data_IF_391099181963
#
_entry.id   IF_391099181963
#
_cell.length_a   1.000
_cell.length_b   1.000
_cell.length_c   1.000
_cell.angle_alpha   90.00
_cell.angle_beta   90.00
_cell.angle_gamma   90.00
#
_symmetry.space_group_name_H-M   'P 1'
#
loop_
_entity.id
_entity.type
_entity.pdbx_description
1 polymer ?
#
# COMPACT_ATOMS: atom_id res chain seq x y z
N UNK A 1 25.62 16.57 -0.89
CA UNK A 1 26.28 17.11 -2.32
C UNK A 1 24.72 18.06 -2.85
N UNK A 2 25.17 19.29 -2.84
CA UNK A 2 24.23 20.34 -3.86
C UNK A 2 24.93 20.50 -4.60
N UNK A 3 24.16 19.59 -5.74
CA UNK A 3 23.82 19.85 -7.49
C UNK A 3 23.68 21.23 -7.54
N UNK A 4 24.80 22.33 -8.03
CA UNK A 4 24.19 23.88 -8.08
C UNK A 4 23.84 23.25 -9.75
N UNK A 5 22.34 22.97 -9.85
CA UNK A 5 21.71 22.66 -11.64
C UNK A 5 21.45 24.14 -11.34
N UNK A 6 22.02 24.83 -12.19
CA UNK A 6 21.26 26.21 -12.54
C UNK A 6 20.49 25.78 -14.05
N UNK A 7 19.11 26.48 -13.58
CA UNK A 7 17.96 25.84 -14.63
C UNK A 7 17.62 27.48 -15.59
N UNK A 8 17.76 27.35 -16.53
CA UNK A 8 17.51 28.56 -17.57
C UNK A 8 15.98 28.53 -17.87
N UNK A 9 14.89 29.62 -18.34
CA UNK A 9 13.74 29.65 -18.20
C UNK A 9 13.25 30.35 -19.37
N UNK A 10 13.06 30.57 -20.21
CA UNK A 10 12.87 31.25 -21.74
C UNK A 10 11.12 31.24 -22.41
N UNK A 11 10.74 32.23 -22.15
CA UNK A 11 9.10 32.53 -22.84
C UNK A 11 9.07 33.74 -23.26
N UNK A 12 7.84 34.37 -23.91
CA UNK A 12 7.78 35.57 -24.71
C UNK A 12 6.99 36.65 -23.35
N UNK A 13 7.11 37.56 -23.11
CA UNK A 13 6.14 38.35 -22.52
C UNK A 13 4.76 38.98 -23.18
N UNK A 14 3.71 38.51 -22.64
CA UNK A 14 2.44 38.54 -22.63
C UNK A 14 1.87 39.76 -23.71
N UNK A 15 2.54 40.92 -23.20
CA UNK A 15 2.14 42.33 -23.48
C UNK A 15 3.08 42.43 -25.11
N UNK A 16 4.34 42.62 -24.70
CA UNK A 16 4.94 43.20 -26.03
C UNK A 16 5.82 41.91 -27.10
N UNK A 17 5.45 40.91 -26.53
CA UNK A 17 6.34 39.18 -27.12
C UNK A 17 7.64 39.61 -27.21
N UNK A 18 8.28 40.56 -26.43
CA UNK A 18 9.79 40.36 -25.79
C UNK A 18 10.37 39.09 -25.01
N UNK A 19 11.28 38.35 -25.72
CA UNK A 19 12.09 37.10 -24.94
C UNK A 19 12.36 37.61 -23.50
N UNK A 20 11.67 36.93 -22.99
CA UNK A 20 12.80 36.92 -21.38
C UNK A 20 13.10 36.11 -21.00
N UNK A 21 14.19 35.66 -20.34
CA UNK A 21 15.16 34.71 -19.84
C UNK A 21 15.51 34.66 -18.73
N UNK A 22 15.11 33.64 -17.75
CA UNK A 22 15.68 34.15 -15.91
C UNK A 22 16.37 32.45 -15.59
N UNK A 23 17.25 32.93 -15.51
CA UNK A 23 18.30 32.17 -14.60
C UNK A 23 18.08 32.00 -13.04
N UNK A 24 17.97 30.41 -12.76
CA UNK A 24 17.66 29.81 -11.14
C UNK A 24 18.64 29.39 -11.09
N UNK A 25 19.66 29.70 -10.17
CA UNK A 25 20.40 29.31 -9.23
C UNK A 25 20.27 28.83 -7.77
N UNK A 26 20.43 29.34 -7.00
CA UNK A 26 19.96 28.93 -5.67
C UNK A 26 18.59 28.87 -5.28
N UNK A 27 18.06 30.20 -5.59
CA UNK A 27 16.85 30.64 -5.38
C UNK A 27 15.31 29.95 -6.12
N UNK A 28 14.72 29.27 -5.03
CA UNK A 28 13.13 29.07 -5.62
C UNK A 28 12.43 29.97 -6.56
N UNK A 29 12.26 31.30 -6.27
CA UNK A 29 11.56 32.53 -6.63
C UNK A 29 11.81 32.93 -7.22
N UNK A 30 11.57 34.25 -8.39
CA UNK A 30 12.18 35.02 -9.00
C UNK A 30 11.23 35.86 -9.60
N UNK A 31 11.39 37.20 -9.28
CA UNK A 31 10.80 38.13 -10.03
C UNK A 31 10.87 39.38 -11.10
N UNK A 32 10.56 38.94 -12.18
CA UNK A 32 11.37 39.79 -13.45
C UNK A 32 10.46 40.38 -13.99
N UNK A 33 10.95 41.77 -14.41
CA UNK A 33 10.50 42.63 -15.40
C UNK A 33 10.67 42.45 -16.84
N UNK A 34 9.56 43.01 -17.79
CA UNK A 34 10.28 43.29 -19.10
C UNK A 34 11.02 43.86 -19.39
N UNK A 35 12.03 43.67 -19.95
CA UNK A 35 12.63 44.77 -20.70
C UNK A 35 11.71 45.58 -21.43
N UNK A 36 11.24 45.90 -22.38
CA UNK A 36 10.55 46.30 -22.97
C UNK A 36 9.28 47.19 -22.65
N UNK A 37 8.19 46.28 -21.76
CA UNK A 37 7.28 46.88 -21.20
C UNK A 37 6.78 47.02 -19.78
N UNK A 38 7.91 46.63 -19.20
CA UNK A 38 7.91 46.60 -17.83
C UNK A 38 6.91 45.93 -17.24
N UNK A 39 6.39 44.97 -17.62
CA UNK A 39 5.47 44.23 -16.91
C UNK A 39 5.89 43.13 -16.14
N UNK A 40 5.55 42.99 -14.35
CA UNK A 40 6.15 42.43 -13.70
C UNK A 40 6.10 40.98 -13.74
N UNK A 41 6.88 39.62 -13.48
CA UNK A 41 6.67 38.29 -13.34
C UNK A 41 7.04 37.88 -12.42
N UNK A 42 5.96 36.91 -11.67
CA UNK A 42 6.81 36.18 -10.63
C UNK A 42 6.67 34.36 -10.94
N UNK A 43 8.07 34.25 -10.84
CA UNK A 43 8.16 33.27 -11.50
C UNK A 43 8.83 31.67 -10.35
N UNK A 44 8.26 30.75 -10.67
CA UNK A 44 9.35 29.31 -9.11
C UNK A 44 10.19 28.70 -10.42
N UNK A 45 11.22 28.54 -9.47
CA UNK A 45 12.16 27.41 -10.16
C UNK A 45 11.46 26.37 -10.61
N UNK A 46 11.26 25.63 -12.25
CA UNK A 46 10.47 24.48 -12.60
C UNK A 46 11.26 23.17 -11.50
N UNK A 47 10.34 22.62 -11.26
CA UNK A 47 11.05 21.44 -10.48
C UNK A 47 11.35 20.52 -11.38
N UNK A 48 12.45 20.38 -11.73
CA UNK A 48 13.03 18.73 -13.03
C UNK A 48 13.63 18.26 -11.84
N UNK A 49 13.11 16.93 -12.10
CA UNK A 49 13.95 16.03 -12.10
C UNK A 49 14.46 14.91 -10.71
N UNK A 50 15.02 16.03 -10.20
CA UNK A 50 15.60 15.56 -8.32
C UNK A 50 14.71 15.35 -7.76
N UNK A 51 13.84 16.23 -7.22
CA UNK A 51 12.41 15.80 -6.77
C UNK A 51 11.66 14.80 -6.74
N UNK A 52 11.29 14.70 -8.00
CA UNK A 52 10.18 13.58 -8.44
C UNK A 52 10.51 12.64 -8.92
N UNK A 53 12.34 12.41 -8.86
CA UNK A 53 12.98 11.22 -9.01
C UNK A 53 12.71 10.66 -7.63
N UNK A 54 13.50 11.27 -7.09
CA UNK A 54 13.73 10.59 -5.25
C UNK A 54 12.08 10.56 -4.99
N UNK A 55 11.12 10.90 -5.20
CA UNK A 55 9.69 10.54 -4.60
C UNK A 55 9.37 9.24 -5.37
N UNK A 56 9.58 9.04 -6.83
CA UNK A 56 9.59 7.93 -7.52
C UNK A 56 10.49 6.69 -7.04
N UNK A 57 11.84 6.91 -6.33
CA UNK A 57 12.86 5.79 -5.91
C UNK A 57 11.91 5.13 -4.63
N UNK A 58 11.60 6.04 -3.70
CA UNK A 58 10.86 5.72 -2.62
C UNK A 58 9.27 5.04 -2.53
N UNK A 59 8.76 5.81 -3.84
CA UNK A 59 7.62 4.96 -4.41
C UNK A 59 7.48 3.61 -4.74
N UNK A 60 8.46 3.08 -5.42
CA UNK A 60 9.21 2.03 -5.85
C UNK A 60 9.91 0.61 -4.88
N UNK A 61 10.62 1.33 -4.15
CA UNK A 61 10.60 0.73 -2.74
C UNK A 61 9.71 0.57 -1.60
N UNK A 62 8.64 1.47 -1.88
CA UNK A 62 7.60 0.78 -1.08
C UNK A 62 6.76 -0.14 -1.51
N UNK A 63 6.30 0.05 -3.13
CA UNK A 63 5.65 -0.93 -3.66
C UNK A 63 6.09 -2.57 -3.50
N UNK A 64 7.64 -2.36 -3.91
CA UNK A 64 8.24 -3.74 -3.80
C UNK A 64 7.85 -4.12 -2.64
N UNK A 65 8.45 -3.32 -1.32
CA UNK A 65 8.16 -4.03 0.00
C UNK A 65 6.67 -4.50 0.27
N UNK A 66 5.38 -3.83 -0.02
CA UNK A 66 4.28 -4.48 -0.32
C UNK A 66 3.81 -5.06 -0.91
N UNK A 67 4.73 -5.69 -2.38
CA UNK A 67 4.37 -6.65 -3.13
C UNK A 67 5.13 -8.53 -2.04
N UNK A 68 6.36 -7.92 -1.79
CA UNK A 68 6.61 -8.90 -1.64
C UNK A 68 6.14 -9.36 0.29
N UNK A 69 5.80 -8.80 1.27
CA UNK A 69 4.97 -8.99 2.03
C UNK A 69 3.52 -9.48 1.53
N UNK A 70 2.47 -9.05 0.28
CA UNK A 70 1.96 -9.43 0.07
C UNK A 70 2.02 -11.11 -0.25
N UNK A 71 2.60 -11.74 -1.05
CA UNK A 71 3.46 -12.91 -1.93
C UNK A 71 3.88 -13.66 -0.28
N UNK A 72 4.88 -13.23 0.77
CA UNK A 72 4.77 -13.83 1.93
C UNK A 72 3.20 -13.97 2.66
N UNK A 73 2.55 -13.02 3.01
CA UNK A 73 1.37 -13.36 3.48
C UNK A 73 0.03 -14.59 2.45
N UNK A 74 0.75 -14.39 1.27
CA UNK A 74 0.11 -15.83 0.06
C UNK A 74 0.33 -17.05 0.72
N UNK A 75 1.69 -17.26 0.76
CA UNK A 75 2.44 -18.04 0.74
C UNK A 75 2.25 -19.12 2.27
N UNK A 76 2.36 -18.40 3.35
CA UNK A 76 1.04 -18.62 4.87
C UNK A 76 0.27 -18.79 4.44
N UNK A 77 -1.12 -18.43 3.91
CA UNK A 77 -2.25 -18.70 4.16
C UNK A 77 -2.12 -19.80 3.44
N UNK A 78 -1.40 -19.84 2.02
CA UNK A 78 -1.24 -21.18 1.25
C UNK A 78 -0.91 -23.01 2.20
N UNK A 79 0.01 -22.94 3.16
CA UNK A 79 0.54 -23.11 4.24
C UNK A 79 -0.36 -24.21 4.76
N UNK A 80 -1.26 -22.69 5.65
CA UNK A 80 -2.26 -22.85 6.61
C UNK A 80 -3.38 -23.86 5.82
N UNK A 81 -3.91 -23.69 4.41
CA UNK A 81 -5.24 -24.44 3.52
C UNK A 81 -4.01 -25.90 3.59
N UNK A 82 -2.95 -26.14 3.35
CA UNK A 82 -2.46 -27.51 2.99
C UNK A 82 -2.56 -28.32 4.31
N UNK A 83 -2.36 -27.34 5.47
CA UNK A 83 -2.39 -28.62 6.57
C UNK A 83 -3.51 -28.34 7.51
N UNK A 84 -4.56 -27.52 6.91
CA UNK A 84 -6.25 -28.03 7.11
C UNK A 84 -7.21 -28.77 6.69
N UNK A 85 -6.18 -29.37 5.19
CA UNK A 85 -6.89 -30.31 3.69
C UNK A 85 -5.80 -31.63 4.64
N UNK A 86 -4.77 -31.30 5.30
CA UNK A 86 -4.10 -32.83 5.96
C UNK A 86 -4.68 -33.17 6.47
N UNK A 87 -4.97 -32.46 8.01
CA UNK A 87 -5.69 -32.78 8.98
C UNK A 87 -7.21 -33.10 8.60
N UNK A 88 -8.16 -32.83 7.89
CA UNK A 88 -9.06 -33.00 7.84
C UNK A 88 -9.62 -34.45 6.66
N UNK A 89 -8.13 -34.81 5.86
CA UNK A 89 -8.19 -36.20 4.84
C UNK A 89 -7.44 -37.10 5.50
N UNK A 90 -7.30 -37.05 7.13
CA UNK A 90 -6.86 -38.44 7.87
C UNK A 90 -8.05 -38.74 8.69
N UNK A 91 -7.32 -39.97 8.51
CA UNK A 91 -8.46 -41.41 9.15
C UNK A 91 -7.98 -41.62 10.56
N UNK A 92 -8.32 -40.29 11.54
CA UNK A 92 -8.20 -40.63 12.75
C UNK A 92 -9.90 -40.58 13.58
N UNK A 93 -10.42 -40.90 13.23
CA UNK A 93 -11.64 -40.99 14.32
C UNK A 93 -12.40 -39.50 14.68
N UNK A 94 -12.06 -38.26 13.81
CA UNK A 94 -12.80 -37.20 14.24
C UNK A 94 -11.61 -36.02 14.41
N UNK A 95 -10.32 -36.94 15.17
CA UNK A 95 -9.55 -35.50 15.91
C UNK A 95 -8.95 -34.79 14.81
N UNK A 96 -8.45 -34.79 13.63
CA UNK A 96 -8.10 -34.35 12.71
C UNK A 96 -9.48 -33.11 12.69
N UNK A 97 -10.73 -33.24 12.59
CA UNK A 97 -11.21 -32.13 12.35
C UNK A 97 -11.44 -30.94 13.77
N UNK A 98 -10.76 -31.71 14.96
CA UNK A 98 -10.64 -30.66 16.03
C UNK A 98 -9.57 -29.93 15.62
N UNK A 99 -8.62 -30.50 15.25
CA UNK A 99 -6.80 -30.15 15.14
C UNK A 99 -7.03 -29.30 14.22
N UNK A 100 -7.83 -29.49 12.82
CA UNK A 100 -7.97 -28.77 11.78
C UNK A 100 -8.27 -27.15 12.22
N UNK A 101 -9.60 -27.15 13.08
CA UNK A 101 -9.93 -26.27 14.02
C UNK A 101 -9.47 -25.51 14.99
N UNK A 102 -8.81 -26.58 15.32
CA UNK A 102 -7.78 -25.64 16.66
C UNK A 102 -6.26 -24.95 15.60
N UNK A 103 -5.87 -25.21 14.57
CA UNK A 103 -5.01 -24.70 13.91
C UNK A 103 -4.90 -23.41 12.98
N UNK A 104 -6.33 -23.46 12.70
CA UNK A 104 -7.09 -22.25 11.93
C UNK A 104 -7.67 -21.29 13.14
N UNK A 105 -7.78 -21.43 14.15
CA UNK A 105 -7.89 -20.61 15.02
C UNK A 105 -6.20 -19.99 15.78
N UNK A 106 -5.74 -20.90 16.03
CA UNK A 106 -4.38 -20.37 16.56
C UNK A 106 -3.46 -19.01 14.87
N UNK A 107 -3.83 -19.88 13.85
CA UNK A 107 -3.91 -18.79 12.67
C UNK A 107 -4.49 -17.48 12.65
N UNK A 108 -5.22 -17.27 12.95
CA UNK A 108 -6.45 -16.18 12.77
C UNK A 108 -6.05 -15.50 14.06
N UNK A 109 -5.35 -15.87 15.10
CA UNK A 109 -5.51 -15.00 16.46
C UNK A 109 -3.80 -14.18 15.96
N UNK A 110 -3.02 -15.08 15.82
CA UNK A 110 -1.29 -15.08 15.03
C UNK A 110 -1.68 -13.51 14.13
N UNK A 111 -2.33 -13.90 13.20
CA UNK A 111 -2.98 -12.82 12.58
C UNK A 111 -3.90 -11.39 12.73
N UNK A 112 -3.89 -11.41 13.94
CA UNK A 112 -4.55 -10.44 14.59
C UNK A 112 -6.32 -10.43 14.35
N UNK A 113 -6.53 -11.11 14.29
CA UNK A 113 -8.17 -11.42 14.43
C UNK A 113 -8.77 -11.51 15.63
N UNK A 114 -10.18 -10.34 15.94
CA UNK A 114 -10.15 -10.41 17.03
C UNK A 114 -10.69 -12.06 17.67
N UNK A 115 -10.71 -12.16 18.75
CA UNK A 115 -10.71 -13.34 19.24
C UNK A 115 -12.41 -13.39 19.26
N UNK A 116 -13.34 -12.23 19.68
CA UNK A 116 -14.59 -12.45 19.97
C UNK A 116 -15.13 -13.10 18.09
N UNK A 117 -14.40 -12.70 17.26
CA UNK A 117 -14.63 -13.53 15.83
C UNK A 117 -14.24 -14.65 15.60
N UNK A 118 -13.51 -14.67 16.41
CA UNK A 118 -12.94 -16.70 16.16
C UNK A 118 -14.18 -17.34 16.91
N UNK A 119 -14.13 -16.78 18.26
CA UNK A 119 -15.35 -17.76 18.94
C UNK A 119 -16.76 -17.69 18.16
N UNK A 120 -16.83 -17.32 16.96
CA UNK A 120 -18.10 -17.58 16.21
C UNK A 120 -18.13 -18.62 15.45
N UNK A 121 -16.65 -19.49 15.36
CA UNK A 121 -16.67 -20.73 14.32
C UNK A 121 -17.29 -21.74 15.46
N UNK A 122 -17.38 -21.39 16.79
CA UNK A 122 -18.17 -22.70 17.44
C UNK A 122 -19.31 -22.46 17.91
N UNK A 123 -20.33 -21.86 17.51
CA UNK A 123 -21.85 -21.49 17.57
C UNK A 123 -22.76 -21.96 16.21
N UNK A 124 -21.95 -22.75 15.64
CA UNK A 124 -23.10 -23.41 14.77
C UNK A 124 -22.84 -25.17 14.98
N UNK A 125 -22.23 -25.81 15.43
CA UNK A 125 -22.19 -26.97 16.26
C UNK A 125 -23.45 -27.74 17.18
N UNK A 126 -24.01 -26.81 17.68
CA UNK A 126 -25.45 -27.12 18.85
C UNK A 126 -26.56 -27.18 17.93
N UNK A 127 -26.88 -27.28 17.37
CA UNK A 127 -28.09 -27.36 16.37
C UNK A 127 -28.85 -28.41 16.24
N UNK A 128 -27.75 -29.82 15.88
CA UNK A 128 -28.51 -30.99 15.09
C UNK A 128 -28.28 -32.44 16.31
N UNK A 129 -28.35 -31.94 17.65
CA UNK A 129 -29.04 -33.22 18.05
C UNK A 129 -29.88 -33.26 18.73
N UNK A 130 -30.99 -33.89 18.39
CA UNK A 130 -32.71 -33.81 19.44
C UNK A 130 -33.19 -34.51 18.45
N UNK A 131 -33.76 -35.52 18.74
CA UNK A 131 -34.62 -36.67 17.68
C UNK A 131 -36.06 -36.46 18.56
N UNK A 132 -36.95 -36.39 17.68
CA UNK A 132 -38.22 -36.05 18.51
C UNK A 132 -38.64 -37.32 18.70
N UNK A 133 -39.02 -37.40 19.99
CA UNK A 133 -39.59 -38.39 20.73
C UNK A 133 -41.00 -38.51 20.60
N UNK A 134 -41.48 -39.54 20.10
CA UNK A 134 -42.87 -40.06 19.58
C UNK A 134 -43.68 -40.63 21.29
N UNK A 135 -44.37 -39.66 21.08
CA UNK A 135 -45.18 -40.52 22.69
C UNK A 135 -46.62 -40.95 21.69
N UNK A 136 -47.10 -42.51 22.28
CA UNK A 136 -47.86 -43.01 21.80
C UNK A 136 -49.21 -43.04 22.86
#
# INVERSE_FOLDING_TARGET
METNTTIQVQFHCHQCQAEIRVMFRSNPFATVRCPQCDYSYSLMKPTIGEEILLDWEKEAVFQKVRADQTEHDKMELMLLVIKVVELLTWRDEGNGHIRAIETLRQWLLLNGVPKALIELLDAKGSAESSPPKHNE
#
